data_IF_492957995815
#
_entry.id   IF_492957995815
#
_cell.length_a   1.000
_cell.length_b   1.000
_cell.length_c   1.000
_cell.angle_alpha   90.00
_cell.angle_beta   90.00
_cell.angle_gamma   90.00
#
_symmetry.space_group_name_H-M   'P 1'
#
loop_
_entity.id
_entity.type
_entity.pdbx_description
1 polymer ?
#
# COMPACT_ATOMS: atom_id res chain seq x y z
N UNK A 1 -13.23 1.43 -10.01
CA UNK A 1 -14.54 1.24 -9.84
C UNK A 1 -15.36 0.63 -8.72
N UNK A 2 -14.81 -0.38 -7.66
CA UNK A 2 -15.57 -0.74 -6.68
C UNK A 2 -15.51 0.32 -5.73
N UNK A 3 -14.57 0.95 -5.67
CA UNK A 3 -14.41 1.57 -3.90
C UNK A 3 -15.56 3.34 -4.18
N UNK A 4 -16.48 3.32 -5.28
CA UNK A 4 -16.96 5.10 -4.95
C UNK A 4 -19.08 4.00 -5.11
N UNK A 5 -19.11 3.06 -5.79
CA UNK A 5 -20.69 2.35 -5.50
C UNK A 5 -20.85 1.78 -4.77
N UNK A 6 -20.24 0.44 -4.24
CA UNK A 6 -20.27 -0.30 -3.02
C UNK A 6 -18.82 -0.33 -2.34
N UNK A 7 -18.50 0.22 -1.73
CA UNK A 7 -17.13 -0.09 -1.15
C UNK A 7 -16.75 -1.30 -0.17
N UNK A 8 -17.84 -1.47 0.20
CA UNK A 8 -18.50 -2.81 0.82
C UNK A 8 -18.05 -4.00 0.12
N UNK A 9 -18.23 -4.20 -1.15
CA UNK A 9 -18.29 -5.59 -2.29
C UNK A 9 -16.78 -5.41 -2.31
N UNK A 10 -16.02 -4.42 -1.83
CA UNK A 10 -14.60 -4.75 -2.46
C UNK A 10 -13.60 -6.28 -1.85
N UNK A 11 -14.01 -6.42 -0.57
CA UNK A 11 -13.08 -7.79 -0.24
C UNK A 11 -13.66 -9.12 -1.21
N UNK A 12 -15.30 -9.15 -1.36
CA UNK A 12 -16.13 -10.32 -2.22
C UNK A 12 -15.65 -9.89 -3.80
N UNK A 13 -15.75 -9.00 -4.64
CA UNK A 13 -15.07 -8.98 -5.85
C UNK A 13 -13.60 -9.31 -5.79
N UNK A 14 -12.96 -8.51 -4.80
CA UNK A 14 -11.17 -9.04 -4.95
C UNK A 14 -11.26 -10.40 -5.00
N UNK A 15 -11.90 -10.74 -4.05
CA UNK A 15 -11.63 -12.45 -3.79
C UNK A 15 -11.82 -13.40 -5.21
N UNK A 16 -13.11 -13.30 -6.14
CA UNK A 16 -13.56 -13.28 -7.32
C UNK A 16 -12.45 -13.00 -8.06
N UNK A 17 -12.23 -12.09 -8.34
CA UNK A 17 -10.86 -11.61 -9.36
C UNK A 17 -9.58 -12.72 -8.99
N UNK A 18 -9.24 -12.50 -7.57
CA UNK A 18 -7.75 -13.17 -6.98
C UNK A 18 -7.94 -15.00 -7.34
N UNK A 19 -9.58 -15.55 -7.64
CA UNK A 19 -9.86 -16.69 -7.54
C UNK A 19 -10.20 -16.84 -9.03
N UNK A 20 -10.02 -16.12 -10.03
CA UNK A 20 -10.35 -15.54 -11.38
C UNK A 20 -9.04 -16.10 -12.19
N UNK A 21 -7.93 -15.27 -11.25
CA UNK A 21 -6.92 -14.96 -11.83
C UNK A 21 -5.78 -16.33 -11.40
N UNK A 22 -5.78 -16.57 -10.83
CA UNK A 22 -5.70 -18.48 -9.99
C UNK A 22 -5.85 -19.13 -11.22
N UNK A 23 -7.06 -19.41 -11.31
CA UNK A 23 -7.48 -20.05 -12.11
C UNK A 23 -7.22 -20.44 -13.18
N UNK A 24 -7.20 -18.97 -13.99
CA UNK A 24 -6.34 -18.69 -15.53
C UNK A 24 -4.60 -19.00 -15.53
N UNK A 25 -3.66 -19.00 -14.28
CA UNK A 25 -2.44 -19.06 -14.50
C UNK A 25 -2.32 -20.58 -14.16
N UNK A 26 -3.12 -21.38 -13.31
CA UNK A 26 -2.90 -23.09 -13.07
C UNK A 26 -3.66 -23.43 -14.59
N UNK A 27 -4.74 -23.04 -15.75
CA UNK A 27 -5.00 -23.51 -16.63
C UNK A 27 -3.78 -23.24 -17.78
N UNK A 28 -3.04 -22.42 -17.59
CA UNK A 28 -1.94 -21.84 -18.61
C UNK A 28 -0.71 -22.61 -18.29
N UNK A 29 -0.98 -23.65 -16.84
CA UNK A 29 -0.20 -24.57 -16.81
C UNK A 29 0.96 -24.02 -15.52
N UNK A 30 0.70 -22.46 -14.77
CA UNK A 30 1.91 -21.95 -13.88
C UNK A 30 1.25 -23.46 -12.49
N UNK A 31 2.30 -23.40 -12.14
CA UNK A 31 2.73 -24.20 -10.72
C UNK A 31 2.04 -23.58 -9.35
N UNK A 32 1.95 -23.96 -8.03
CA UNK A 32 1.85 -23.08 -6.95
C UNK A 32 2.82 -22.43 -6.56
N UNK A 33 4.20 -23.19 -6.97
CA UNK A 33 5.40 -22.73 -6.44
C UNK A 33 5.72 -21.30 -7.39
N UNK A 34 5.33 -21.70 -8.48
CA UNK A 34 5.62 -20.24 -9.80
C UNK A 34 4.26 -19.26 -9.31
N UNK A 35 3.30 -19.41 -8.74
CA UNK A 35 2.61 -18.86 -8.54
C UNK A 35 2.88 -17.85 -6.74
N UNK A 36 3.61 -18.27 -6.39
CA UNK A 36 4.31 -18.00 -5.10
C UNK A 36 4.31 -18.71 -3.67
N UNK A 37 3.43 -19.76 -3.58
CA UNK A 37 2.68 -20.05 -2.90
C UNK A 37 3.60 -21.60 -1.55
N UNK A 38 4.93 -21.08 -1.41
CA UNK A 38 6.43 -21.92 -1.28
C UNK A 38 6.74 -20.91 0.10
N UNK A 39 7.88 -22.06 0.68
CA UNK A 39 8.22 -21.24 2.40
C UNK A 39 7.42 -20.73 3.08
N UNK A 40 6.15 -21.43 3.32
CA UNK A 40 5.72 -20.40 4.29
C UNK A 40 5.96 -20.05 5.38
N UNK A 41 6.36 -21.23 6.47
CA UNK A 41 7.00 -20.72 6.97
C UNK A 41 8.50 -19.72 7.51
N UNK A 42 9.07 -19.65 5.91
CA UNK A 42 10.29 -19.13 6.33
C UNK A 42 9.51 -17.33 5.91
N UNK A 43 9.03 -17.41 5.05
CA UNK A 43 8.09 -16.20 4.48
C UNK A 43 7.22 -15.37 5.96
N UNK A 44 6.76 -16.20 6.35
CA UNK A 44 6.20 -15.97 7.57
C UNK A 44 6.94 -15.32 8.63
N UNK A 45 8.34 -15.80 8.76
CA UNK A 45 9.15 -15.09 9.45
C UNK A 45 10.17 -13.93 8.88
N UNK A 46 9.51 -13.91 8.02
CA UNK A 46 10.39 -12.62 6.81
C UNK A 46 9.41 -11.60 7.58
N UNK A 47 8.18 -12.03 7.06
CA UNK A 47 7.20 -10.74 6.76
C UNK A 47 6.81 -10.59 8.59
N UNK A 48 6.86 -11.22 8.70
CA UNK A 48 6.83 -10.47 10.44
C UNK A 48 7.98 -9.55 11.30
N UNK A 49 9.28 -9.95 10.99
CA UNK A 49 10.50 -8.88 10.92
C UNK A 49 10.02 -7.92 10.36
N UNK A 50 9.69 -7.90 9.07
CA UNK A 50 9.77 -6.87 8.44
C UNK A 50 8.18 -5.42 8.58
N UNK A 51 7.05 -6.55 9.47
CA UNK A 51 6.08 -5.82 9.72
C UNK A 51 6.48 -5.44 11.01
N UNK A 52 7.03 -6.04 11.82
CA UNK A 52 7.69 -5.28 12.83
C UNK A 52 8.65 -4.05 12.60
N UNK A 53 8.98 -3.69 11.63
CA UNK A 53 10.28 -2.97 11.11
C UNK A 53 9.31 -1.70 10.39
N UNK A 54 8.21 -1.89 9.84
CA UNK A 54 7.24 -1.02 9.46
C UNK A 54 6.60 -0.26 10.66
N UNK A 55 6.17 -1.10 11.70
CA UNK A 55 5.51 -0.64 13.09
C UNK A 55 6.57 0.56 13.46
N UNK A 56 7.93 0.10 13.60
CA UNK A 56 9.05 1.07 13.74
C UNK A 56 9.01 2.08 13.67
N UNK A 57 9.26 2.09 11.91
CA UNK A 57 9.08 3.56 11.10
C UNK A 57 8.00 3.97 11.20
N UNK A 58 6.87 3.57 11.49
CA UNK A 58 5.89 4.34 11.62
C UNK A 58 5.99 5.37 12.72
N UNK A 59 6.61 4.20 13.89
CA UNK A 59 6.28 4.76 15.64
C UNK A 59 7.57 6.33 15.53
N UNK A 60 8.66 5.94 14.56
CA UNK A 60 9.25 7.07 14.92
C UNK A 60 9.22 8.46 13.98
N UNK A 61 8.14 8.09 13.07
CA UNK A 61 7.61 8.65 12.23
C UNK A 61 6.74 9.82 12.93
N UNK A 62 5.75 9.38 14.28
CA UNK A 62 4.42 9.77 14.52
C UNK A 62 5.05 10.56 16.07
N UNK A 63 6.30 9.93 16.27
CA UNK A 63 7.12 10.90 17.74
C UNK A 63 7.71 11.94 17.26
N UNK A 64 8.13 12.11 15.62
CA UNK A 64 8.98 13.39 15.07
C UNK A 64 7.60 14.29 15.05
N UNK A 65 7.28 15.51 15.35
CA UNK A 65 6.44 16.47 15.24
C UNK A 65 6.39 16.76 13.61
N UNK A 66 7.91 16.89 13.19
CA UNK A 66 7.55 17.53 11.99
C UNK A 66 7.08 16.60 10.73
N UNK A 67 6.94 15.30 11.42
CA UNK A 67 6.57 14.71 10.61
C UNK A 67 4.82 14.02 10.41
N UNK A 68 4.40 14.35 11.50
CA UNK A 68 2.79 14.35 11.99
C UNK A 68 1.76 14.63 10.70
N UNK A 69 2.22 15.93 10.22
CA UNK A 69 1.11 16.36 9.20
C UNK A 69 0.73 15.13 7.81
N UNK A 70 2.38 14.30 7.90
CA UNK A 70 2.23 13.65 6.42
C UNK A 70 1.40 12.31 6.83
N UNK A 71 1.08 12.31 8.44
CA UNK A 71 -0.13 10.87 8.57
C UNK A 71 -1.51 11.33 8.51
N UNK A 72 -1.31 12.82 8.13
CA UNK A 72 -2.87 13.46 8.06
C UNK A 72 -3.93 12.60 7.00
N UNK A 73 -5.19 12.13 7.38
CA UNK A 73 -5.53 11.28 5.91
C UNK A 73 -7.05 11.71 6.21
N UNK A 74 -7.77 12.35 5.78
CA UNK A 74 -9.56 12.93 5.74
C UNK A 74 -9.94 11.29 5.65
N UNK A 75 -9.47 10.66 4.50
CA UNK A 75 -10.45 9.32 4.45
C UNK A 75 -10.36 8.68 5.77
N UNK A 76 -9.47 8.73 6.43
CA UNK A 76 -9.33 7.74 7.38
C UNK A 76 -9.62 8.37 9.34
N UNK A 77 -9.47 9.38 9.29
CA UNK A 77 -9.90 10.39 10.17
C UNK A 77 -11.70 10.37 10.01
N UNK A 78 -12.27 10.64 9.03
CA UNK A 78 -14.11 10.97 8.56
C UNK A 78 -14.23 9.45 9.53
N UNK A 79 -13.85 8.34 9.19
CA UNK A 79 -14.59 7.47 9.52
C UNK A 79 -14.86 7.24 11.10
N UNK A 80 -15.96 5.96 11.17
CA UNK A 80 -15.96 5.49 12.90
C UNK A 80 -14.78 4.79 13.44
N UNK A 81 -14.63 4.33 15.12
CA UNK A 81 -13.43 3.71 14.81
C UNK A 81 -13.59 2.15 14.35
N UNK A 82 -14.67 1.54 14.42
CA UNK A 82 -15.03 0.57 13.62
C UNK A 82 -14.97 -0.11 12.15
N UNK A 83 -15.33 1.51 11.74
CA UNK A 83 -15.00 1.27 10.42
C UNK A 83 -13.63 1.74 9.68
N UNK A 84 -12.68 1.91 10.71
CA UNK A 84 -11.25 1.95 10.52
C UNK A 84 -10.58 0.39 10.95
N UNK A 85 -11.37 -0.33 11.91
CA UNK A 85 -10.75 -1.26 12.15
C UNK A 85 -11.35 -2.14 11.09
N UNK A 86 -12.44 -2.29 10.31
CA UNK A 86 -13.00 -2.83 9.24
C UNK A 86 -12.00 -3.03 7.82
N UNK A 87 -11.46 -1.59 7.75
CA UNK A 87 -10.81 -0.88 7.05
C UNK A 87 -9.63 -1.80 7.11
N UNK A 88 -9.08 -2.14 8.18
CA UNK A 88 -7.50 -2.13 8.53
C UNK A 88 -7.42 -3.82 8.54
N UNK A 89 -8.70 -4.51 8.98
CA UNK A 89 -8.62 -6.02 8.91
C UNK A 89 -9.62 -6.85 8.13
N UNK A 90 -10.38 -6.07 7.16
CA UNK A 90 -10.99 -6.37 6.54
C UNK A 90 -10.99 -6.35 4.95
N UNK A 91 -10.78 -4.86 4.67
CA UNK A 91 -11.37 -4.17 3.26
C UNK A 91 -9.68 -4.15 2.81
N UNK A 92 -8.58 -4.48 3.69
CA UNK A 92 -7.46 -3.34 3.11
C UNK A 92 -6.87 -5.20 2.81
N UNK A 93 -6.91 -6.46 3.49
CA UNK A 93 -6.50 -7.70 3.64
C UNK A 93 -7.30 -8.58 2.43
N UNK A 94 -8.24 -8.26 2.21
CA UNK A 94 -8.80 -8.83 1.34
C UNK A 94 -9.45 -8.02 0.17
N UNK A 95 -9.60 -6.84 0.56
CA UNK A 95 -9.67 -5.87 -1.03
C UNK A 95 -8.67 -5.61 -1.67
N UNK A 96 -7.41 -5.34 -0.89
CA UNK A 96 -6.50 -4.83 -1.43
C UNK A 96 -5.35 -5.91 -1.57
N UNK A 97 -4.80 -6.27 -0.19
CA UNK A 97 -3.44 -6.90 -0.60
C UNK A 97 -3.60 -8.02 -1.04
N UNK A 98 -5.01 -9.22 -0.89
CA UNK A 98 -4.66 -10.38 -1.69
C UNK A 98 -4.91 -10.49 -3.21
N UNK A 99 -6.09 -9.24 -3.44
CA UNK A 99 -5.63 -8.88 -5.24
C UNK A 99 -4.18 -8.62 -5.46
N UNK A 100 -3.85 -8.21 -5.18
CA UNK A 100 -2.46 -7.10 -5.22
C UNK A 100 -1.15 -8.30 -5.28
N UNK A 101 -1.22 -8.80 -4.42
CA UNK A 101 0.04 -9.74 -4.39
C UNK A 101 -0.60 -10.76 -5.35
N UNK A 102 -1.51 -11.59 -5.11
CA UNK A 102 -1.64 -12.85 -6.21
C UNK A 102 -1.68 -12.51 -7.40
N UNK A 103 -2.62 -11.33 -7.83
CA UNK A 103 -2.58 -10.78 -8.72
C UNK A 103 -0.95 -10.28 -9.69
N UNK A 104 -0.16 -9.00 -8.96
CA UNK A 104 0.75 -8.97 -9.57
C UNK A 104 1.99 -9.92 -9.37
N UNK A 105 2.29 -9.90 -8.22
CA UNK A 105 3.55 -11.18 -7.45
C UNK A 105 3.40 -12.33 -8.13
N UNK A 106 1.96 -13.44 -7.79
CA UNK A 106 1.61 -14.48 -8.07
C UNK A 106 1.21 -15.07 -9.34
N UNK A 107 0.06 -14.82 -9.77
CA UNK A 107 -0.45 -14.74 -11.51
C UNK A 107 0.46 -14.33 -12.61
N UNK A 108 0.70 -13.00 -12.28
CA UNK A 108 1.28 -12.42 -13.61
C UNK A 108 2.80 -12.22 -13.56
N UNK A 109 3.41 -12.19 -12.71
CA UNK A 109 4.60 -12.25 -12.57
C UNK A 109 5.13 -14.16 -13.07
N UNK A 110 4.36 -14.91 -12.64
CA UNK A 110 4.63 -16.57 -12.59
C UNK A 110 4.45 -16.36 -13.97
N UNK A 111 3.62 -16.20 -14.70
CA UNK A 111 3.57 -16.59 -15.97
C UNK A 111 4.58 -16.03 -16.93
N UNK A 112 4.79 -14.35 -16.40
CA UNK A 112 6.00 -14.16 -17.44
C UNK A 112 7.17 -14.26 -16.86
N UNK A 113 7.65 -14.84 -15.65
CA UNK A 113 8.44 -15.59 -15.42
C UNK A 113 9.02 -16.55 -16.32
N UNK A 114 8.45 -17.48 -16.67
CA UNK A 114 7.80 -18.90 -17.35
C UNK A 114 8.17 -18.77 -18.82
N UNK A 115 7.80 -18.07 -19.48
CA UNK A 115 8.48 -17.58 -20.76
C UNK A 115 9.28 -16.56 -20.96
N UNK A 116 9.22 -15.37 -20.30
CA UNK A 116 10.16 -14.44 -20.14
C UNK A 116 11.58 -14.05 -18.95
N UNK A 117 11.68 -15.00 -17.90
CA UNK A 117 12.62 -14.76 -17.73
C UNK A 117 12.16 -13.63 -16.25
N UNK A 118 12.87 -13.82 -15.22
CA UNK A 118 12.99 -12.75 -13.85
C UNK A 118 12.95 -11.53 -14.32
N UNK A 119 13.79 -10.70 -14.76
CA UNK A 119 14.02 -9.97 -15.29
C UNK A 119 12.87 -8.77 -16.17
N UNK A 120 12.23 -9.52 -16.85
CA UNK A 120 10.63 -9.05 -17.49
C UNK A 120 9.73 -9.03 -16.65
N UNK A 121 9.71 -10.03 -15.72
CA UNK A 121 8.20 -10.53 -14.74
C UNK A 121 8.78 -9.08 -13.89
N UNK A 122 9.89 -9.02 -13.49
CA UNK A 122 9.59 -7.90 -12.31
C UNK A 122 9.29 -6.44 -12.78
N UNK A 123 10.17 -6.32 -13.79
CA UNK A 123 9.89 -4.98 -14.67
C UNK A 123 8.54 -4.75 -15.28
N UNK A 124 7.85 -5.57 -15.66
CA UNK A 124 6.36 -5.48 -16.06
C UNK A 124 5.10 -5.84 -14.94
N UNK A 125 5.54 -6.27 -13.74
CA UNK A 125 4.86 -6.40 -12.73
C UNK A 125 4.94 -5.21 -11.91
N UNK A 126 6.05 -4.75 -11.87
CA UNK A 126 6.83 -3.45 -10.69
C UNK A 126 6.05 -2.63 -11.70
N UNK A 127 6.18 -2.29 -13.18
CA UNK A 127 5.24 -1.41 -13.71
C UNK A 127 4.08 -1.35 -13.98
N UNK A 128 3.17 -2.05 -14.05
CA UNK A 128 1.97 -1.91 -14.05
C UNK A 128 1.65 -2.00 -12.41
N UNK A 129 2.16 -2.58 -11.31
CA UNK A 129 1.71 -2.33 -10.12
C UNK A 129 1.93 -0.22 -10.02
N UNK A 130 3.10 0.04 -10.36
CA UNK A 130 3.45 1.38 -9.78
C UNK A 130 1.70 2.56 -10.73
N UNK A 131 1.70 1.64 -12.13
CA UNK A 131 0.57 2.41 -12.36
C UNK A 131 -1.01 2.48 -12.23
N UNK A 132 -1.34 0.60 -11.65
CA UNK A 132 -2.46 0.68 -10.63
C UNK A 132 -2.63 1.43 -9.25
N UNK A 133 -1.73 2.68 -9.06
CA UNK A 133 -1.67 3.29 -7.84
C UNK A 133 -1.54 4.98 -7.89
N UNK A 134 -2.67 5.19 -9.51
CA UNK A 134 -2.70 6.45 -9.80
C UNK A 134 -3.83 6.81 -9.64
N UNK A 135 -5.27 6.08 -9.26
CA UNK A 135 -5.94 6.60 -8.81
C UNK A 135 -6.23 6.82 -7.26
N UNK A 136 -5.04 5.93 -6.32
CA UNK A 136 -5.33 5.57 -4.81
C UNK A 136 -4.32 7.26 -4.58
N UNK A 137 -3.14 7.07 -5.30
CA UNK A 137 -2.62 8.35 -5.17
C UNK A 137 -2.82 10.05 -5.72
N UNK A 138 -4.33 10.13 -6.54
CA UNK A 138 -5.27 11.14 -6.83
C UNK A 138 -6.00 11.36 -5.27
N UNK A 139 -6.38 10.69 -4.69
CA UNK A 139 -7.19 10.32 -3.48
C UNK A 139 -6.40 11.00 -2.95
N UNK A 140 -5.53 10.59 -2.76
CA UNK A 140 -3.83 10.87 -1.34
C UNK A 140 -3.60 11.93 -1.42
N UNK A 141 -3.84 12.11 -2.31
CA UNK A 141 -3.14 13.68 -2.70
C UNK A 141 -4.13 14.80 -2.49
N UNK A 142 -5.42 14.48 -2.80
CA UNK A 142 -6.35 15.45 -1.94
C UNK A 142 -7.06 15.11 -0.85
N UNK A 143 -6.35 14.07 -0.18
CA UNK A 143 -7.25 14.01 1.38
C UNK A 143 -5.76 14.45 2.26
N UNK A 144 -4.60 14.55 1.84
CA UNK A 144 -3.75 15.42 2.46
C UNK A 144 -2.64 16.36 1.87
N UNK A 145 -3.48 17.93 1.83
CA UNK A 145 -2.86 19.10 1.44
C UNK A 145 -0.98 18.73 1.56
N UNK A 146 -0.84 18.43 2.92
CA UNK A 146 0.69 18.69 3.53
C UNK A 146 1.60 17.99 2.51
N UNK A 147 0.76 16.99 1.43
CA UNK A 147 1.79 16.05 0.51
C UNK A 147 2.12 16.99 -0.54
N UNK A 148 1.16 17.90 -0.92
CA UNK A 148 1.42 18.42 -2.02
C UNK A 148 2.02 19.77 -1.54
N UNK A 149 2.52 20.28 -0.62
CA UNK A 149 3.53 21.12 0.15
C UNK A 149 4.52 20.78 0.15
N UNK A 150 5.07 19.68 0.22
CA UNK A 150 6.17 18.98 0.08
C UNK A 150 7.08 18.71 -1.03
N UNK A 151 6.25 19.19 -1.96
CA UNK A 151 6.49 18.38 -3.59
C UNK A 151 5.98 19.84 -4.55
N UNK A 152 5.10 21.18 -3.90
CA UNK A 152 4.88 22.39 -4.47
C UNK A 152 6.24 23.55 -4.45
N UNK A 153 6.75 24.01 -5.50
CA UNK A 153 6.81 25.67 -5.16
C UNK A 153 6.27 26.72 -4.90
N UNK A 154 6.41 27.66 -5.01
CA UNK A 154 6.07 29.14 -4.43
C UNK A 154 4.33 28.87 -4.74
N UNK A 155 3.42 28.49 -5.11
CA UNK A 155 2.10 27.98 -5.16
C UNK A 155 1.64 27.03 -5.35
N UNK A 156 1.06 26.47 -4.77
CA UNK A 156 -0.05 25.50 -4.89
C UNK A 156 -1.14 25.39 -5.92
N UNK A 157 -0.83 24.39 -6.98
CA UNK A 157 -1.93 24.10 -7.85
C UNK A 157 -1.87 22.59 -8.83
N UNK A 158 -2.44 22.57 -9.63
CA UNK A 158 -3.02 21.31 -10.21
C UNK A 158 -1.82 20.51 -10.53
N UNK A 159 -0.42 21.02 -10.67
CA UNK A 159 1.21 20.69 -11.13
C UNK A 159 1.41 19.93 -9.88
N UNK A 160 1.02 20.25 -8.58
CA UNK A 160 1.42 19.33 -7.30
C UNK A 160 0.80 18.02 -7.01
N UNK A 161 -0.42 18.02 -7.59
CA UNK A 161 -1.72 16.30 -8.16
C UNK A 161 -0.43 15.51 -8.74
N UNK A 162 0.06 16.59 -9.67
CA UNK A 162 0.79 15.72 -10.64
C UNK A 162 1.92 14.81 -10.40
N UNK A 163 2.62 16.18 -9.49
CA UNK A 163 4.00 15.19 -8.98
C UNK A 163 3.84 14.33 -8.35
N UNK A 164 2.63 14.36 -6.90
CA UNK A 164 2.54 13.74 -5.81
C UNK A 164 2.04 11.92 -6.64
N UNK A 165 1.48 12.20 -8.01
CA UNK A 165 1.06 11.24 -8.55
C UNK A 165 2.35 10.48 -9.26
N UNK A 166 3.15 11.29 -9.81
CA UNK A 166 4.44 10.82 -10.55
C UNK A 166 5.16 10.10 -9.47
N UNK A 167 5.42 10.72 -8.25
CA UNK A 167 6.29 10.23 -6.71
C UNK A 167 5.70 9.04 -6.65
N UNK A 168 4.28 9.07 -6.36
CA UNK A 168 3.50 7.56 -6.21
C UNK A 168 3.63 6.85 -7.07
N UNK A 169 3.49 6.43 -8.42
CA UNK A 169 3.87 5.63 -9.39
C UNK A 169 5.04 5.28 -9.19
N UNK A 170 6.28 6.48 -9.78
CA UNK A 170 7.86 6.34 -9.30
C UNK A 170 7.61 4.95 -8.32
N UNK A 171 7.67 5.40 -6.65
CA UNK A 171 7.65 4.99 -5.59
C UNK A 171 7.36 3.34 -5.23
N UNK A 172 5.94 3.18 -5.77
CA UNK A 172 5.33 1.86 -6.23
C UNK A 172 5.84 1.00 -6.91
N UNK A 173 6.49 1.33 -8.05
CA UNK A 173 7.08 0.66 -9.24
C UNK A 173 8.35 0.12 -8.63
N UNK A 174 9.50 1.08 -7.68
CA UNK A 174 10.17 0.33 -7.13
C UNK A 174 10.42 -0.61 -5.71
N UNK A 175 9.27 -0.41 -5.29
CA UNK A 175 8.37 -1.26 -3.87
C UNK A 175 7.79 -2.53 -4.86
N UNK A 176 6.97 -2.47 -6.09
CA UNK A 176 7.33 -3.42 -6.56
C UNK A 176 8.39 -4.42 -7.20
N UNK A 177 9.54 -3.93 -7.28
CA UNK A 177 10.66 -4.65 -7.69
C UNK A 177 11.33 -5.32 -6.55
N UNK A 178 11.01 -4.48 -5.10
CA UNK A 178 11.62 -5.16 -3.85
C UNK A 178 10.41 -6.76 -2.97
N UNK A 179 9.24 -5.84 -3.32
CA UNK A 179 8.27 -7.03 -3.44
C UNK A 179 8.22 -8.32 -4.27
N UNK A 180 9.16 -8.02 -5.63
CA UNK A 180 9.52 -9.15 -6.79
C UNK A 180 10.29 -9.77 -5.91
N UNK A 181 11.47 -9.24 -5.65
CA UNK A 181 12.24 -9.93 -5.01
C UNK A 181 12.03 -10.75 -4.03
N UNK A 182 11.63 -10.22 -3.03
CA UNK A 182 11.13 -10.72 -1.26
C UNK A 182 10.52 -11.80 -1.64
N UNK A 183 9.55 -12.41 -2.84
CA UNK A 183 8.46 -13.57 -3.37
C UNK A 183 9.79 -14.43 -3.86
N UNK A 184 10.43 -13.91 -4.63
CA UNK A 184 11.17 -14.80 -5.52
C UNK A 184 12.31 -15.60 -4.19
N UNK A 185 12.60 -14.72 -3.09
CA UNK A 185 13.71 -15.31 -1.95
C UNK A 185 13.00 -16.28 -0.87
N UNK A 186 11.36 -15.76 -0.63
CA UNK A 186 11.02 -16.19 0.55
C UNK A 186 9.55 -16.33 0.07
N UNK A 187 9.27 -16.44 -0.96
CA UNK A 187 7.71 -17.04 -1.29
C UNK A 187 6.66 -16.06 -1.27
N UNK A 188 5.76 -15.75 -1.36
CA UNK A 188 4.75 -14.73 -1.52
C UNK A 188 3.89 -14.18 -0.21
N UNK A 189 4.31 -15.02 1.01
CA UNK A 189 3.93 -14.30 2.14
C UNK A 189 4.19 -13.71 2.72
N UNK A 190 5.95 -13.30 2.21
CA UNK A 190 6.53 -12.41 2.78
C UNK A 190 6.14 -11.04 2.63
N UNK A 191 5.92 -10.61 1.13
CA UNK A 191 5.63 -9.47 0.25
C UNK A 191 4.13 -9.35 1.08
N UNK A 192 3.27 -10.02 1.11
CA UNK A 192 1.59 -9.67 1.60
C UNK A 192 1.75 -9.68 2.90
N UNK A 193 2.83 -9.97 4.05
CA UNK A 193 2.65 -9.34 5.26
C UNK A 193 2.97 -7.82 5.45
N UNK A 194 4.48 -7.81 4.52
CA UNK A 194 4.81 -6.47 4.71
C UNK A 194 4.08 -5.41 3.94
N UNK A 195 3.47 -5.79 2.68
CA UNK A 195 2.09 -4.94 2.04
C UNK A 195 0.93 -4.72 3.29
N UNK A 196 0.37 -5.54 3.77
CA UNK A 196 -0.60 -5.77 5.07
C UNK A 196 -0.01 -4.48 5.56
N UNK A 197 0.91 -5.36 6.57
CA UNK A 197 1.78 -3.96 7.34
C UNK A 197 1.55 -2.48 7.28
N UNK A 198 2.07 -2.33 5.97
CA UNK A 198 2.16 -0.84 5.87
C UNK A 198 0.99 -0.17 5.31
N UNK A 199 -0.43 -0.77 4.59
CA UNK A 199 -1.52 -0.47 4.98
C UNK A 199 -2.17 -0.23 6.20
N UNK A 200 -2.27 -1.49 6.67
CA UNK A 200 -3.02 -1.90 7.85
C UNK A 200 -3.08 -0.75 8.75
N UNK A 201 -1.65 -0.42 9.53
CA UNK A 201 -1.01 0.26 10.21
C UNK A 201 -0.98 1.79 9.71
N UNK A 202 -1.25 2.08 8.01
CA UNK A 202 -1.50 3.58 8.02
C UNK A 202 -2.89 4.20 8.84
N UNK A 203 -3.83 3.60 8.45
CA UNK A 203 -5.12 3.79 9.18
C UNK A 203 -4.62 3.23 10.77
N UNK A 204 -4.06 3.05 11.52
CA UNK A 204 -4.07 3.06 13.00
C UNK A 204 -2.90 4.04 13.62
N UNK A 205 -2.10 4.56 12.54
CA UNK A 205 -1.21 5.61 13.04
C UNK A 205 -2.06 6.97 12.59
N UNK A 206 -2.59 7.13 11.20
CA UNK A 206 -3.43 8.09 11.22
C UNK A 206 -4.05 8.70 12.10
N UNK A 207 -4.67 8.17 13.43
CA UNK A 207 -5.89 7.95 14.41
C UNK A 207 -4.90 8.41 15.58
N UNK A 208 -3.81 7.81 15.76
CA UNK A 208 -2.89 8.08 16.64
C UNK A 208 -1.97 9.77 16.44
N UNK A 209 -1.28 9.57 15.26
CA UNK A 209 -1.19 10.95 15.01
C UNK A 209 -2.09 12.09 15.20
N UNK A 210 -2.89 12.08 14.70
CA UNK A 210 -4.02 13.03 15.46
C UNK A 210 -4.42 13.55 16.60
N UNK A 211 -4.11 12.76 17.89
CA UNK A 211 -4.25 12.68 18.72
C UNK A 211 -3.12 13.28 19.73
N UNK A 212 -1.89 13.78 18.71
CA UNK A 212 -1.01 14.25 19.56
C UNK A 212 -0.57 15.72 19.03
N UNK A 213 -0.55 15.80 20.31
CA UNK A 213 -0.49 18.00 19.78
C UNK A 213 1.03 17.96 18.25
N UNK A 214 0.33 18.63 17.60
CA UNK A 214 1.04 19.66 16.50
C UNK A 214 1.88 20.81 17.23
N UNK A 215 3.12 20.18 17.42
CA UNK A 215 4.30 21.12 18.26
C UNK A 215 4.31 22.27 17.74
N UNK A 216 3.42 23.14 17.64
CA UNK A 216 3.72 24.63 17.24
C UNK A 216 3.51 25.29 18.96
N UNK A 217 4.42 26.11 19.02
CA UNK A 217 4.34 27.20 19.82
C UNK A 217 2.94 27.95 20.08
N UNK A 218 2.30 27.54 20.94
CA UNK A 218 0.90 28.88 20.78
C UNK A 218 1.69 30.62 21.22
N UNK A 219 1.72 31.21 20.06
CA UNK A 219 1.88 32.76 20.56
C UNK A 219 0.79 33.34 21.24
N UNK A 220 1.94 33.30 22.70
CA UNK A 220 0.36 33.72 23.65
C UNK A 220 -0.12 35.11 23.47
N UNK A 221 -1.01 35.32 23.47
CA UNK A 221 -2.16 36.69 23.20
C UNK A 221 -2.15 37.46 24.52
N UNK A 222 -0.86 38.09 24.69
CA UNK A 222 -1.14 39.05 25.89
C UNK A 222 -2.05 40.14 25.39
N UNK A 223 -3.50 40.24 26.02
CA UNK A 223 -4.25 41.13 26.33
C UNK A 223 -3.09 42.77 27.22
N UNK A 224 -3.18 43.88 25.92
CA UNK A 224 -2.71 44.60 26.80
C UNK A 224 -4.06 45.52 27.24
#
# INVERSE_FOLDING_TARGET
MNNKIAPRLGPLTSAVATAALVAMARRAGVSWEELGFEHGRRGAVAGGVLAAAVAAVYTGGVALPRTRPLFHDDRALSLSRARVLEEALLQVPLGTVLLEEVGFRGALYGMLRREHGTATATAVSSGLFGLWHILPAIDMARANPALGALTAGESPGRLDTARVVAGSVVSTAAAGVLFCELRRRRGLLTPVMLHLATNSFGYAFARIAAKLPSGAPQKGHHPK
#
